data_IF_918705939080
#
_entry.id   IF_918705939080
#
_cell.length_a   1.000
_cell.length_b   1.000
_cell.length_c   1.000
_cell.angle_alpha   90.00
_cell.angle_beta   90.00
_cell.angle_gamma   90.00
#
_symmetry.space_group_name_H-M   'P 1'
#
loop_
_entity.id
_entity.type
_entity.pdbx_description
1 polymer ?
#
# COMPACT_ATOMS: atom_id res chain seq x y z
N UNK A 1 -30.85 -4.33 3.62
CA UNK A 1 -30.64 -3.22 4.43
C UNK A 1 -28.92 -2.91 4.22
N UNK A 2 -28.45 -2.09 2.88
CA UNK A 2 -27.24 -1.36 2.74
C UNK A 2 -26.84 -0.91 4.03
N UNK A 3 -25.30 -1.14 4.38
CA UNK A 3 -24.67 -1.17 5.49
C UNK A 3 -24.32 -0.10 4.89
N UNK A 4 -24.24 1.15 5.65
CA UNK A 4 -23.85 2.46 5.83
C UNK A 4 -22.52 3.00 6.44
N UNK A 5 -21.32 2.39 5.06
CA UNK A 5 -19.89 1.64 5.19
C UNK A 5 -19.43 3.36 5.95
N UNK A 6 -19.91 4.57 4.98
CA UNK A 6 -18.84 5.65 4.86
C UNK A 6 -18.90 6.61 6.63
N UNK A 7 -20.18 5.71 7.06
CA UNK A 7 -20.30 6.53 8.97
C UNK A 7 -18.71 5.71 9.49
N UNK A 8 -18.14 5.30 9.12
CA UNK A 8 -17.19 4.96 10.27
C UNK A 8 -15.64 5.63 9.46
N UNK A 9 -16.42 6.11 8.56
CA UNK A 9 -14.84 6.53 7.30
C UNK A 9 -14.61 8.11 7.79
N UNK A 10 -15.49 8.80 8.07
CA UNK A 10 -16.53 10.42 8.29
C UNK A 10 -16.01 10.48 9.54
N UNK A 11 -15.42 12.12 9.77
CA UNK A 11 -15.47 12.85 11.14
C UNK A 11 -13.98 12.84 11.37
N UNK A 12 -13.55 13.81 12.43
CA UNK A 12 -12.35 14.35 13.14
C UNK A 12 -11.03 14.93 12.03
N UNK A 13 -10.02 14.64 12.05
CA UNK A 13 -9.19 14.89 11.14
C UNK A 13 -8.33 13.86 10.97
N UNK A 14 -6.77 14.21 10.21
CA UNK A 14 -5.38 13.26 9.61
C UNK A 14 -4.85 12.54 10.22
N UNK A 15 -4.68 12.92 11.55
CA UNK A 15 -4.20 12.37 12.86
C UNK A 15 -5.18 11.45 13.27
N UNK A 16 -6.39 10.98 13.51
CA UNK A 16 -7.39 9.48 13.16
C UNK A 16 -7.92 9.16 12.18
N UNK A 17 -8.05 7.69 12.32
CA UNK A 17 -8.01 6.70 11.87
C UNK A 17 -9.58 6.57 11.37
N UNK A 18 -10.37 7.52 12.29
CA UNK A 18 -11.87 7.94 12.74
C UNK A 18 -12.36 5.78 13.64
N UNK A 19 -13.55 5.41 13.13
CA UNK A 19 -13.57 4.11 13.42
C UNK A 19 -13.40 3.20 12.41
N UNK A 20 -12.09 2.92 11.66
CA UNK A 20 -11.47 2.05 10.76
C UNK A 20 -11.47 0.63 11.78
N UNK A 21 -11.24 0.84 13.00
CA UNK A 21 -11.58 -0.70 13.70
C UNK A 21 -12.82 -1.21 13.30
N UNK A 22 -13.38 -0.75 13.97
CA UNK A 22 -14.81 -1.26 14.07
C UNK A 22 -15.41 -1.60 12.72
N UNK A 23 -15.48 -0.94 11.68
CA UNK A 23 -15.58 -1.24 9.83
C UNK A 23 -15.10 -2.30 9.56
N UNK A 24 -14.15 -3.12 10.11
CA UNK A 24 -12.99 -4.09 9.59
C UNK A 24 -14.00 -5.48 9.68
N UNK A 25 -14.73 -5.79 10.72
CA UNK A 25 -15.99 -6.99 11.24
C UNK A 25 -17.01 -7.11 10.30
N UNK A 26 -17.54 -5.64 9.46
CA UNK A 26 -18.48 -5.61 8.95
C UNK A 26 -18.36 -6.27 7.51
N UNK A 27 -16.98 -6.01 6.75
CA UNK A 27 -16.48 -6.01 5.79
C UNK A 27 -16.27 -7.95 6.04
N UNK A 28 -17.21 -8.43 5.06
CA UNK A 28 -16.77 -10.25 5.62
C UNK A 28 -17.26 -11.23 4.11
N UNK A 29 -17.66 -10.03 2.99
CA UNK A 29 -18.06 -10.56 2.01
C UNK A 29 -17.52 -9.80 0.44
N UNK A 30 -16.88 -10.26 -0.56
CA UNK A 30 -16.26 -9.94 -1.66
C UNK A 30 -17.51 -7.95 -1.92
N UNK A 31 -18.65 -8.71 -2.33
CA UNK A 31 -19.67 -7.45 -2.24
C UNK A 31 -19.68 -6.52 -1.08
N UNK A 32 -19.16 -6.69 -0.03
CA UNK A 32 -18.73 -5.62 0.93
C UNK A 32 -17.45 -4.76 1.08
N UNK A 33 -16.57 -5.69 0.54
CA UNK A 33 -15.11 -4.89 0.30
C UNK A 33 -15.08 -4.29 -1.23
N UNK A 34 -16.38 -4.64 -2.36
CA UNK A 34 -16.15 -3.81 -3.64
C UNK A 34 -17.11 -2.36 -2.85
N UNK A 35 -17.85 -2.50 -2.36
CA UNK A 35 -18.60 -1.42 -1.56
C UNK A 35 -17.77 -0.55 -1.19
N UNK A 36 -16.58 -1.09 -0.12
CA UNK A 36 -15.79 0.15 0.63
C UNK A 36 -14.81 0.42 -0.48
N UNK A 37 -14.53 -0.37 -1.24
CA UNK A 37 -13.29 0.08 -1.97
C UNK A 37 -14.00 1.31 -3.55
N UNK A 38 -15.24 1.72 -3.31
CA UNK A 38 -15.75 2.69 -3.85
C UNK A 38 -14.83 4.10 -3.48
N UNK A 39 -15.13 3.66 -2.42
CA UNK A 39 -14.97 5.19 -1.37
C UNK A 39 -12.81 5.65 -1.89
N UNK A 40 -12.44 4.91 -2.37
CA UNK A 40 -11.00 5.37 -2.88
C UNK A 40 -11.38 6.68 -4.03
N UNK A 41 -12.24 6.45 -4.80
CA UNK A 41 -12.30 7.31 -5.65
C UNK A 41 -13.08 8.79 -5.08
N UNK A 42 -13.08 9.01 -3.44
CA UNK A 42 -13.96 9.62 -2.76
C UNK A 42 -12.78 11.47 -3.34
N UNK A 43 -13.49 12.36 -3.30
CA UNK A 43 -12.73 13.78 -3.56
C UNK A 43 -12.21 14.09 -1.82
N UNK A 44 -12.79 13.36 -1.37
CA UNK A 44 -12.45 13.60 0.58
C UNK A 44 -10.96 12.90 0.91
N UNK A 45 -9.88 13.31 0.73
CA UNK A 45 -8.94 12.60 1.26
C UNK A 45 -8.73 11.99 2.45
N UNK A 46 -9.59 12.13 3.54
CA UNK A 46 -9.54 11.66 4.92
C UNK A 46 -10.53 10.58 4.60
N UNK A 47 -11.10 10.44 4.03
CA UNK A 47 -12.46 8.89 3.20
C UNK A 47 -11.48 8.27 2.20
N UNK A 48 -10.43 8.49 1.58
CA UNK A 48 -10.00 7.77 0.98
C UNK A 48 -8.49 7.21 1.76
N UNK A 49 -7.85 7.85 2.23
CA UNK A 49 -6.64 7.56 3.84
C UNK A 49 -7.46 6.37 4.57
N UNK A 50 -8.84 6.47 5.13
CA UNK A 50 -8.79 5.61 6.12
C UNK A 50 -9.62 4.05 5.25
N UNK A 51 -10.11 4.63 3.92
CA UNK A 51 -10.41 3.30 2.81
C UNK A 51 -9.08 2.49 2.91
N UNK A 52 -8.32 2.84 2.33
CA UNK A 52 -6.83 2.43 1.95
C UNK A 52 -6.89 1.72 3.39
N UNK A 53 -6.70 2.63 4.66
CA UNK A 53 -5.91 1.74 5.94
C UNK A 53 -6.95 0.61 6.10
N UNK A 54 -8.40 0.92 6.11
CA UNK A 54 -9.19 -0.70 6.14
C UNK A 54 -8.92 -1.82 5.12
N UNK A 55 -8.55 -1.29 3.76
CA UNK A 55 -8.57 -2.37 2.86
C UNK A 55 -7.76 -3.37 2.88
N UNK A 56 -5.99 -1.89 3.23
CA UNK A 56 -4.91 -2.99 3.66
C UNK A 56 -4.78 -3.99 4.80
N UNK A 57 -5.72 -3.90 5.77
CA UNK A 57 -5.99 -4.67 7.23
C UNK A 57 -6.68 -5.78 6.74
N UNK A 58 -7.52 -5.11 5.75
CA UNK A 58 -8.82 -6.71 5.61
C UNK A 58 -7.50 -7.60 4.48
N UNK A 59 -7.08 -7.31 3.35
CA UNK A 59 -6.43 -7.79 2.38
C UNK A 59 -5.25 -8.48 3.08
N UNK A 60 -4.45 -8.07 3.81
CA UNK A 60 -3.43 -8.60 5.23
C UNK A 60 -3.94 -10.01 5.33
N UNK A 61 -5.01 -10.75 5.73
CA UNK A 61 -5.48 -11.76 6.14
C UNK A 61 -5.96 -12.75 4.34
N UNK A 62 -6.80 -11.96 4.01
CA UNK A 62 -7.46 -12.02 2.27
C UNK A 62 -6.77 -11.18 1.34
N UNK A 63 -5.55 -11.71 0.86
CA UNK A 63 -5.40 -11.10 -0.22
C UNK A 63 -6.45 -11.12 -1.43
N UNK A 64 -7.40 -11.98 -1.95
CA UNK A 64 -8.57 -12.31 -2.90
C UNK A 64 -9.40 -11.38 -3.17
N UNK A 65 -9.34 -10.63 -1.78
CA UNK A 65 -10.68 -9.26 -2.08
C UNK A 65 -9.86 -8.19 -3.13
N UNK A 66 -8.43 -8.24 -3.00
CA UNK A 66 -7.87 -7.23 -3.98
C UNK A 66 -8.40 -7.79 -5.68
N UNK A 67 -8.45 -9.36 -5.88
CA UNK A 67 -8.77 -9.60 -7.42
C UNK A 67 -9.92 -8.80 -8.30
N UNK A 68 -10.73 -8.72 -7.84
CA UNK A 68 -12.13 -7.77 -8.56
C UNK A 68 -11.29 -6.22 -9.00
N UNK A 69 -10.19 -5.84 -8.28
CA UNK A 69 -9.61 -4.18 -8.48
C UNK A 69 -7.95 -4.00 -8.97
N UNK A 70 -7.89 -5.11 -9.33
CA UNK A 70 -5.96 -5.02 -9.75
C UNK A 70 -6.15 -3.97 -11.04
N UNK A 71 -6.59 -3.63 -11.45
CA UNK A 71 -6.37 -2.62 -12.57
C UNK A 71 -6.39 -1.42 -12.15
N UNK A 72 -7.16 -1.31 -10.85
CA UNK A 72 -7.88 0.09 -10.51
C UNK A 72 -6.65 0.35 -9.60
N UNK A 73 -5.65 -0.50 -8.86
CA UNK A 73 -4.93 -0.41 -7.70
C UNK A 73 -3.19 -0.25 -8.59
N UNK A 74 -3.27 -1.07 -9.75
CA UNK A 74 -2.64 -0.59 -11.15
C UNK A 74 -2.55 0.83 -11.20
N UNK A 75 -3.56 1.26 -11.55
CA UNK A 75 -3.80 2.79 -12.04
C UNK A 75 -3.51 3.94 -10.97
N UNK A 76 -3.84 3.76 -9.27
CA UNK A 76 -3.44 4.39 -8.60
C UNK A 76 -1.97 4.45 -7.74
N UNK A 77 -1.41 3.17 -8.47
CA UNK A 77 0.27 3.12 -8.22
C UNK A 77 0.89 4.23 -8.73
N UNK A 78 0.18 4.75 -10.57
CA UNK A 78 0.60 5.84 -10.94
C UNK A 78 0.54 7.18 -10.74
N UNK A 79 -0.56 7.23 -10.23
CA UNK A 79 -1.47 9.21 -9.80
C UNK A 79 -1.50 9.10 -8.53
N UNK A 80 -0.97 8.16 -7.20
CA UNK A 80 -1.12 9.07 -6.12
C UNK A 80 -0.57 9.66 -5.55
N UNK A 81 -0.72 10.71 -4.75
CA UNK A 81 -0.29 11.88 -4.79
C UNK A 81 -0.01 11.78 -3.20
N UNK A 82 -0.62 12.09 -2.61
CA UNK A 82 -1.08 11.56 -1.25
C UNK A 82 -0.30 10.79 -0.47
N UNK A 83 0.70 10.99 0.65
CA UNK A 83 1.09 10.38 1.20
C UNK A 83 1.32 9.08 1.93
N UNK A 84 -0.24 9.53 2.57
CA UNK A 84 -0.90 8.40 3.47
C UNK A 84 -1.63 7.46 2.82
N UNK A 85 -2.56 8.08 1.73
CA UNK A 85 -2.46 6.62 0.74
C UNK A 85 -1.17 5.71 0.02
N UNK A 86 -0.48 6.68 -0.81
CA UNK A 86 0.75 5.83 -1.25
C UNK A 86 1.11 4.59 -0.17
N UNK A 87 1.75 4.75 1.10
CA UNK A 87 2.12 3.59 2.06
C UNK A 87 1.13 2.93 1.93
N UNK A 88 -0.34 2.72 2.05
CA UNK A 88 -1.09 2.08 1.99
C UNK A 88 -1.47 1.03 0.98
N UNK A 89 -1.66 1.72 -0.33
CA UNK A 89 -1.32 1.52 -1.81
C UNK A 89 0.21 0.18 -1.84
N UNK A 90 1.38 1.08 -1.61
CA UNK A 90 2.32 0.04 -1.24
C UNK A 90 2.49 -1.32 -1.22
N UNK A 91 1.61 -1.42 0.18
CA UNK A 91 1.36 -2.68 1.13
C UNK A 91 0.50 -3.62 0.19
N UNK A 92 -0.75 -2.71 -0.35
CA UNK A 92 -1.38 -3.43 -0.98
C UNK A 92 -1.02 -4.32 -2.83
N UNK A 93 0.05 -3.31 -3.58
CA UNK A 93 -0.01 -4.02 -4.37
C UNK A 93 1.14 -5.51 -5.00
N UNK A 94 1.87 -5.21 -3.71
CA UNK A 94 2.85 -6.24 -3.66
C UNK A 94 2.00 -7.57 -3.27
N UNK A 95 0.54 -7.81 -2.93
CA UNK A 95 -0.27 -8.78 -2.88
C UNK A 95 -0.74 -9.33 -3.73
N UNK A 96 -0.75 -8.67 -5.07
CA UNK A 96 -1.45 -8.55 -6.42
C UNK A 96 -1.19 -9.92 -6.92
N UNK A 97 -1.41 -11.11 -7.48
CA UNK A 97 -1.35 -11.91 -8.74
C UNK A 97 -0.63 -10.88 -10.23
N UNK A 98 0.50 -10.16 -10.18
CA UNK A 98 1.06 -9.47 -11.45
C UNK A 98 1.75 -10.66 -12.19
N UNK A 99 1.02 -10.27 -13.66
CA UNK A 99 1.99 -10.12 -14.86
C UNK A 99 3.73 -9.65 -14.69
N UNK A 100 4.27 -10.11 -15.93
CA UNK A 100 6.08 -9.76 -15.62
C UNK A 100 5.82 -8.28 -16.15
N UNK A 101 4.87 -7.55 -16.80
CA UNK A 101 4.87 -6.28 -17.22
C UNK A 101 4.53 -5.54 -16.08
N UNK A 102 3.52 -6.29 -15.63
CA UNK A 102 2.73 -5.47 -14.29
C UNK A 102 3.71 -5.02 -13.19
N UNK A 103 4.47 -6.48 -12.96
CA UNK A 103 5.30 -6.52 -12.20
C UNK A 103 6.69 -5.40 -12.13
N UNK A 104 7.31 -5.27 -13.33
CA UNK A 104 8.21 -4.15 -13.87
C UNK A 104 7.85 -3.20 -13.33
N UNK A 105 6.52 -2.42 -13.56
CA UNK A 105 5.70 -1.36 -13.48
C UNK A 105 5.55 -0.81 -12.30
N UNK A 106 5.43 -1.92 -11.36
CA UNK A 106 5.00 -1.84 -9.97
C UNK A 106 6.61 -1.75 -9.23
N UNK A 107 7.50 -2.88 -9.71
CA UNK A 107 8.66 -2.41 -9.23
C UNK A 107 9.18 -1.10 -9.66
N UNK A 108 9.15 -0.68 -10.71
CA UNK A 108 9.87 0.52 -11.08
C UNK A 108 9.19 1.60 -10.06
N UNK A 109 8.27 2.25 -10.03
CA UNK A 109 7.37 2.77 -9.09
C UNK A 109 7.71 2.62 -8.10
N UNK A 110 7.33 1.59 -6.80
CA UNK A 110 8.54 1.40 -5.89
C UNK A 110 9.69 1.91 -5.91
N UNK A 111 10.44 1.85 -6.76
CA UNK A 111 11.58 1.82 -6.57
C UNK A 111 12.37 3.64 -6.61
N UNK A 112 11.26 3.74 -7.45
CA UNK A 112 11.35 5.42 -7.48
C UNK A 112 11.46 6.01 -5.84
N UNK A 113 9.08 5.89 -5.71
CA UNK A 113 9.16 5.77 -3.84
C UNK A 113 10.55 5.84 -2.89
N UNK A 114 10.98 4.09 -2.96
CA UNK A 114 12.06 4.61 -2.37
C UNK A 114 13.17 5.03 -1.94
N UNK A 115 13.30 5.48 -3.06
CA UNK A 115 14.63 6.39 -3.49
C UNK A 115 14.58 7.81 -3.53
N UNK A 116 13.17 7.97 -3.73
CA UNK A 116 13.03 9.79 -3.26
C UNK A 116 13.13 10.75 -2.33
N UNK A 117 13.98 11.33 -2.05
CA UNK A 117 14.64 11.81 -1.18
C UNK A 117 13.52 13.11 -0.38
N UNK A 118 12.54 13.82 -1.36
CA UNK A 118 11.75 14.58 -1.22
C UNK A 118 10.26 13.60 -0.73
N UNK A 119 10.05 12.33 -0.87
CA UNK A 119 9.17 11.46 -0.77
C UNK A 119 9.04 10.78 1.25
N UNK A 120 7.83 10.76 1.78
CA UNK A 120 7.72 10.62 2.83
C UNK A 120 8.57 9.23 3.48
N UNK A 121 9.18 9.32 4.71
CA UNK A 121 10.20 8.47 4.89
C UNK A 121 9.08 6.63 5.25
N UNK A 122 7.59 6.94 5.60
CA UNK A 122 7.17 5.67 5.80
C UNK A 122 6.54 5.27 4.28
N UNK A 123 6.17 6.24 3.56
CA UNK A 123 6.24 6.01 1.86
C UNK A 123 7.34 5.01 1.45
N UNK A 124 8.49 5.77 1.95
CA UNK A 124 9.79 5.35 1.02
C UNK A 124 10.06 3.73 2.13
N UNK A 125 9.66 3.31 3.68
CA UNK A 125 9.81 2.21 4.18
C UNK A 125 8.65 1.43 3.66
N UNK A 126 7.60 1.65 3.28
CA UNK A 126 6.65 0.83 2.55
C UNK A 126 6.56 0.46 1.35
N UNK A 127 7.42 1.05 0.31
CA UNK A 127 8.04 0.63 -0.48
C UNK A 127 8.97 -0.02 -0.91
N UNK A 128 9.88 0.17 0.16
CA UNK A 128 11.03 -0.90 0.70
C UNK A 128 10.22 -2.37 0.82
N UNK A 129 9.54 -2.49 1.66
CA UNK A 129 9.35 -3.82 2.23
C UNK A 129 8.12 -4.38 0.82
N UNK A 130 7.53 -3.23 0.24
CA UNK A 130 6.59 -4.27 -0.79
C UNK A 130 8.05 -4.86 -2.05
N UNK A 131 9.08 -4.32 -2.33
CA UNK A 131 10.31 -4.49 -2.79
C UNK A 131 10.47 -5.60 -2.35
N UNK A 132 10.69 -5.80 -0.93
CA UNK A 132 11.12 -7.24 -0.43
C UNK A 132 9.88 -8.73 -0.63
N UNK A 133 8.67 -8.40 -0.23
CA UNK A 133 7.72 -9.34 -1.01
C UNK A 133 7.44 -9.62 -1.81
N UNK A 134 7.81 -8.38 -2.98
CA UNK A 134 7.53 -9.07 -4.47
C UNK A 134 8.59 -9.33 -5.41
N UNK A 135 10.07 -9.68 -4.60
CA UNK A 135 11.41 -10.15 -4.67
C UNK A 135 11.49 -11.71 -3.95
N UNK A 136 10.62 -11.98 -3.35
CA UNK A 136 10.76 -13.66 -2.56
C UNK A 136 11.01 -14.83 -3.86
N UNK A 137 10.46 -14.76 -4.39
CA UNK A 137 10.64 -15.92 -5.44
C UNK A 137 11.34 -15.18 -6.96
N UNK A 138 11.92 -14.23 -7.49
CA UNK A 138 12.27 -13.63 -8.26
C UNK A 138 13.98 -13.02 -7.84
N UNK A 139 14.93 -13.98 -8.65
CA UNK A 139 16.45 -13.46 -8.05
C UNK A 139 17.07 -12.51 -8.96
N UNK A 140 16.84 -11.94 -9.77
CA UNK A 140 16.68 -11.12 -10.50
C UNK A 140 16.49 -9.58 -9.91
N UNK A 141 15.35 -9.45 -9.35
CA UNK A 141 14.47 -8.66 -8.08
C UNK A 141 15.28 -8.67 -7.05
N UNK A 142 15.85 -9.84 -6.57
CA UNK A 142 16.43 -9.89 -5.18
C UNK A 142 18.20 -9.30 -5.42
N UNK A 143 18.43 -9.26 -7.11
CA UNK A 143 19.88 -8.78 -6.87
C UNK A 143 19.22 -6.95 -7.08
N UNK A 144 18.35 -6.77 -7.78
CA UNK A 144 18.00 -5.53 -8.00
C UNK A 144 17.78 -4.40 -6.47
N UNK A 145 16.94 -5.25 -5.46
CA UNK A 145 16.73 -5.03 -4.29
C UNK A 145 17.91 -4.77 -3.67
N UNK A 146 19.03 -5.48 -3.58
CA UNK A 146 20.16 -5.59 -2.88
C UNK A 146 21.13 -4.29 -3.60
N UNK A 147 20.90 -3.82 -4.05
CA UNK A 147 21.63 -2.67 -5.01
C UNK A 147 21.10 -1.04 -4.53
N UNK A 148 19.44 -1.46 -4.31
CA UNK A 148 18.51 -0.31 -3.71
C UNK A 148 18.87 -0.16 -2.43
N UNK A 149 19.18 -1.17 -1.83
CA UNK A 149 19.13 -1.08 -0.39
C UNK A 149 20.84 -1.09 -0.06
N UNK A 150 21.90 -1.06 -0.65
CA UNK A 150 23.16 -0.25 -0.78
C UNK A 150 23.12 1.25 -0.90
N UNK A 151 22.20 1.45 -1.86
CA UNK A 151 22.39 2.80 -2.29
C UNK A 151 21.81 3.82 -0.64
N UNK A 152 20.56 2.67 -0.28
CA UNK A 152 19.65 3.89 0.83
C UNK A 152 20.24 3.43 1.66
N UNK A 153 21.12 2.72 2.51
CA UNK A 153 22.20 3.02 3.49
C UNK A 153 23.29 3.85 3.95
N UNK A 154 23.26 4.59 2.56
CA UNK A 154 24.28 5.42 2.71
C UNK A 154 23.88 6.91 2.76
N UNK A 155 22.25 6.55 2.98
CA UNK A 155 21.55 8.25 3.32
C UNK A 155 21.60 8.32 4.83
N UNK A 156 21.90 6.91 5.66
CA UNK A 156 21.78 7.08 7.43
C UNK A 156 20.40 7.48 7.70
N UNK A 157 19.34 7.33 6.99
CA UNK A 157 17.87 7.59 7.73
C UNK A 157 17.41 6.18 8.64
N UNK A 158 17.52 6.61 10.00
CA UNK A 158 17.31 5.39 10.79
C UNK A 158 16.18 4.88 10.31
N UNK A 159 14.91 5.11 10.07
CA UNK A 159 13.73 4.23 9.62
C UNK A 159 13.82 3.82 8.67
N UNK A 160 14.51 3.95 7.25
CA UNK A 160 15.15 3.37 6.29
C UNK A 160 15.73 1.80 6.63
N UNK A 161 17.04 2.74 7.89
CA UNK A 161 18.19 1.64 8.02
C UNK A 161 17.49 0.68 9.19
N UNK A 162 16.53 0.79 9.81
CA UNK A 162 15.74 0.27 10.62
C UNK A 162 14.95 -1.35 10.00
N UNK A 163 14.18 -0.57 9.21
CA UNK A 163 13.32 -1.80 8.12
C UNK A 163 14.52 -2.17 7.26
N UNK A 164 15.76 -2.14 6.70
CA UNK A 164 16.37 -3.12 5.85
C UNK A 164 17.19 -3.94 6.96
N UNK A 165 17.40 -3.78 7.95
CA UNK A 165 17.62 -4.66 9.27
C UNK A 165 16.68 -5.47 9.75
N UNK A 166 15.39 -5.40 9.57
CA UNK A 166 14.35 -5.91 9.90
C UNK A 166 14.49 -6.89 8.61
N UNK A 167 14.54 -6.59 7.60
CA UNK A 167 14.37 -7.52 6.30
C UNK A 167 15.77 -8.30 6.05
N UNK A 168 16.84 -8.06 6.85
CA UNK A 168 18.04 -8.83 6.51
C UNK A 168 18.94 -8.38 5.63
N UNK A 169 18.73 -7.07 5.21
CA UNK A 169 19.48 -6.82 3.87
C UNK A 169 20.59 -5.45 4.38
#
# INVERSE_FOLDING_TARGET
MSKDLITYLTGGDLRSIAKVEELLPLVRTQSDFDELFKFLYSKDRLIVMRTADALEKLTTQNPRFLFGHKEDILHFIDTARDKEFKWHLSSMVSRLKLTNDELQRVWKELTKWAKDKRESRIVRVHSIQSLFDLAKQDTELQRDLKKTAVALKKENIPSIQARLRILGM
#
